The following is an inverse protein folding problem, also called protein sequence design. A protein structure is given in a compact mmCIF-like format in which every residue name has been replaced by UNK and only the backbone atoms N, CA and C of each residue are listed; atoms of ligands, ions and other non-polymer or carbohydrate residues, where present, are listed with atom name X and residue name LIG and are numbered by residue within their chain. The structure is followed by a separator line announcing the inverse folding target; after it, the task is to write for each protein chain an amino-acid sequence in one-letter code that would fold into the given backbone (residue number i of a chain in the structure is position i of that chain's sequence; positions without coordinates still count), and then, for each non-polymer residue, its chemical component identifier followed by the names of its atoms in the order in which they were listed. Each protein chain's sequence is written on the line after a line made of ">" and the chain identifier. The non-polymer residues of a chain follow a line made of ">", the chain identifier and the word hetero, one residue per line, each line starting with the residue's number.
data_IF_292110258146
#
_entry.id   IF_292110258146
#
_cell.length_a   1.000
_cell.length_b   1.000
_cell.length_c   1.000
_cell.angle_alpha   90.00
_cell.angle_beta   90.00
_cell.angle_gamma   90.00
#
_symmetry.space_group_name_H-M   'P 1'
#
loop_
_entity.id
_entity.type
_entity.pdbx_description
1 polymer ?
#
# COMPACT_ATOMS: atom_id res chain seq x y z
N UNK A 1 4.42 6.07 8.77
CA UNK A 1 3.62 5.48 9.85
C UNK A 1 3.94 6.24 11.55
N UNK A 2 3.53 6.27 12.45
CA UNK A 2 4.22 5.98 14.17
C UNK A 2 4.93 4.97 14.24
N UNK A 3 5.91 4.77 14.40
CA UNK A 3 6.71 3.47 15.47
C UNK A 3 6.31 3.05 16.24
N UNK A 4 5.28 3.47 17.35
CA UNK A 4 4.85 2.90 18.31
C UNK A 4 3.92 2.39 18.41
N UNK A 5 2.39 2.58 16.93
CA UNK A 5 1.29 2.69 16.73
C UNK A 5 1.01 2.42 15.04
N UNK A 6 0.55 0.66 15.46
CA UNK A 6 0.31 -0.06 14.11
C UNK A 6 -0.74 0.49 13.02
N UNK A 7 -1.76 1.17 13.55
CA UNK A 7 -2.68 1.73 13.12
C UNK A 7 -2.77 3.30 12.59
N UNK A 8 -1.58 3.75 12.86
CA UNK A 8 -1.07 5.28 12.98
C UNK A 8 -0.95 5.97 10.89
N UNK A 9 -1.51 6.81 10.79
CA UNK A 9 -1.12 7.26 9.18
C UNK A 9 0.05 6.94 8.39
N UNK A 10 -0.73 6.54 7.04
CA UNK A 10 0.66 6.39 6.34
C UNK A 10 1.18 7.72 6.10
N UNK A 11 2.61 7.90 5.43
CA UNK A 11 3.41 8.88 5.36
C UNK A 11 4.75 7.99 4.35
N UNK A 12 4.98 9.02 3.20
CA UNK A 12 5.94 9.31 2.04
C UNK A 12 7.24 10.21 2.42
N UNK A 13 7.44 10.20 3.74
CA UNK A 13 8.21 11.06 4.53
C UNK A 13 9.49 10.34 5.00
N UNK A 14 9.30 8.98 5.03
CA UNK A 14 10.60 8.26 5.44
C UNK A 14 12.02 8.46 5.50
N UNK A 15 12.96 8.39 6.62
CA UNK A 15 14.20 8.99 6.39
C UNK A 15 15.27 7.93 5.92
N UNK A 16 16.17 8.28 5.35
CA UNK A 16 17.28 7.09 4.87
C UNK A 16 17.61 6.28 6.04
N UNK A 17 17.49 6.54 7.10
CA UNK A 17 17.72 5.87 8.26
C UNK A 17 16.38 4.59 8.17
N UNK A 18 15.30 4.44 7.57
CA UNK A 18 14.41 3.66 8.47
C UNK A 18 14.26 3.25 6.91
N UNK A 19 14.68 3.42 5.69
CA UNK A 19 14.69 3.02 4.21
C UNK A 19 15.21 1.29 4.32
N UNK A 20 14.49 0.48 4.01
CA UNK A 20 15.00 -0.89 3.92
C UNK A 20 14.57 -1.05 5.43
N UNK A 21 14.11 -0.96 6.50
CA UNK A 21 13.69 -1.45 7.68
C UNK A 21 12.50 -2.29 7.48
N UNK A 22 12.23 -3.00 8.44
CA UNK A 22 10.66 -3.70 8.53
C UNK A 22 9.21 -2.33 8.62
N UNK A 23 9.50 -1.36 8.92
CA UNK A 23 8.71 -0.52 8.59
C UNK A 23 8.35 0.30 7.80
N UNK A 24 9.50 0.26 6.59
CA UNK A 24 9.25 1.05 5.02
C UNK A 24 9.03 -0.40 3.90
N UNK A 25 8.74 -1.43 4.57
CA UNK A 25 8.64 -2.70 3.79
C UNK A 25 7.38 -2.91 4.16
N UNK A 26 6.67 -3.62 2.78
CA UNK A 26 5.15 -3.79 3.04
C UNK A 26 4.82 -5.36 2.30
N UNK A 27 4.12 -6.44 2.80
CA UNK A 27 4.23 -7.20 1.61
C UNK A 27 3.03 -7.19 0.22
N UNK A 28 3.08 -7.41 -0.63
CA UNK A 28 2.11 -7.35 -1.69
C UNK A 28 1.82 -8.76 -1.96
N UNK A 29 0.07 -8.69 -2.16
CA UNK A 29 -0.54 -9.94 -2.10
C UNK A 29 -1.73 -9.63 -3.07
N UNK A 30 -1.53 -11.03 -3.96
CA UNK A 30 -3.05 -10.81 -5.01
C UNK A 30 -4.20 -11.65 -4.57
N UNK A 31 -5.12 -12.04 -4.24
CA UNK A 31 -6.07 -12.17 -3.79
C UNK A 31 -6.76 -12.78 -5.18
N UNK A 32 -6.76 -14.42 -5.18
CA UNK A 32 -7.93 -15.14 -5.95
C UNK A 32 -7.43 -15.35 -7.00
N UNK A 33 -5.98 -15.24 -7.52
CA UNK A 33 -5.35 -15.72 -8.93
C UNK A 33 -4.61 -17.05 -8.31
N UNK A 34 -5.39 -18.30 -8.61
CA UNK A 34 -4.53 -19.95 -8.17
C UNK A 34 -3.70 -19.35 -8.94
N UNK A 35 -2.88 -19.22 -10.11
CA UNK A 35 -1.79 -19.41 -11.26
C UNK A 35 -1.09 -17.77 -10.35
N UNK A 36 -1.63 -16.97 -9.07
CA UNK A 36 -0.49 -15.76 -9.08
C UNK A 36 1.02 -16.06 -9.40
N UNK A 37 1.27 -15.75 -10.83
CA UNK A 37 2.48 -15.77 -10.82
C UNK A 37 3.61 -15.20 -10.01
N UNK A 38 4.26 -15.56 -8.97
CA UNK A 38 4.85 -15.11 -7.84
C UNK A 38 6.04 -14.64 -8.81
N UNK A 39 6.49 -14.58 -9.84
CA UNK A 39 7.62 -14.34 -10.67
C UNK A 39 7.18 -13.02 -11.39
N UNK A 40 5.54 -12.66 -11.69
CA UNK A 40 4.69 -12.05 -12.75
C UNK A 40 3.60 -11.53 -12.68
N UNK A 41 3.97 -10.55 -11.40
CA UNK A 41 2.70 -9.69 -11.11
C UNK A 41 2.50 -8.91 -12.04
N UNK A 42 0.93 -8.95 -12.70
CA UNK A 42 0.62 -7.77 -13.59
C UNK A 42 0.12 -6.19 -13.44
N UNK A 43 -0.29 -6.10 -12.24
CA UNK A 43 -1.23 -5.33 -11.49
C UNK A 43 -2.52 -5.60 -11.25
N UNK A 44 -3.61 -5.12 -11.21
CA UNK A 44 -4.89 -5.52 -10.77
C UNK A 44 -4.70 -5.04 -9.23
N UNK A 45 -6.16 -5.94 -8.46
CA UNK A 45 -6.68 -6.17 -7.17
C UNK A 45 -5.38 -6.44 -6.61
N UNK A 46 -5.19 -6.16 -5.56
CA UNK A 46 -4.12 -6.06 -4.27
C UNK A 46 -4.34 -5.53 -2.92
N UNK A 47 -4.06 -5.97 -2.27
CA UNK A 47 -3.66 -6.35 -0.72
C UNK A 47 -2.68 -6.06 -0.41
N UNK A 48 -2.31 -4.49 0.28
CA UNK A 48 -0.82 -4.08 0.71
C UNK A 48 -1.24 -4.61 2.54
N UNK A 49 -0.07 -5.11 2.92
CA UNK A 49 0.08 -5.79 4.50
C UNK A 49 1.10 -4.66 5.33
N UNK A 50 1.35 -4.68 6.14
CA UNK A 50 2.73 -3.85 6.67
C UNK A 50 3.76 -5.24 7.17
N UNK A 51 5.13 -4.84 6.87
CA UNK A 51 5.88 -5.71 7.31
C UNK A 51 6.08 -6.26 8.61
N UNK A 52 6.51 -4.77 9.45
CA UNK A 52 6.58 -4.74 10.51
C UNK A 52 5.33 -4.97 11.54
N UNK A 53 4.23 -4.98 11.06
CA UNK A 53 2.91 -5.56 12.02
C UNK A 53 1.97 -6.21 10.93
N UNK A 54 2.65 -7.95 11.54
CA UNK A 54 1.64 -9.09 10.60
C UNK A 54 -0.14 -8.53 10.70
N UNK A 55 -1.02 -9.26 9.85
CA UNK A 55 -2.14 -8.84 9.72
C UNK A 55 -2.85 -7.51 10.16
N UNK A 56 -2.06 -6.23 9.33
CA UNK A 56 -2.31 -4.91 9.55
C UNK A 56 -2.08 -4.65 8.01
N UNK A 57 -3.28 -4.04 7.48
CA UNK A 57 -3.55 -4.30 5.88
C UNK A 57 -3.37 -2.93 5.62
N UNK A 58 -3.27 -1.99 4.46
CA UNK A 58 -3.78 -0.93 4.11
C UNK A 58 -4.82 -0.49 4.09
N UNK A 59 -5.72 0.17 4.48
CA UNK A 59 -7.11 0.48 4.44
C UNK A 59 -7.52 2.81 4.21
N UNK A 60 -8.28 3.02 3.89
CA UNK A 60 -8.75 4.56 4.63
C UNK A 60 -9.91 4.77 5.01
N UNK A 61 -9.49 6.06 5.90
CA UNK A 61 -10.72 6.65 7.17
C UNK A 61 -11.96 7.10 6.11
N UNK A 62 -12.69 7.32 6.85
CA UNK A 62 -14.24 8.17 6.41
C UNK A 62 -15.44 8.20 7.61
N UNK A 63 -14.61 9.12 8.49
CA UNK A 63 -15.37 9.20 9.84
C UNK A 63 -15.70 10.94 9.82
N UNK A 64 -15.18 11.79 9.18
CA UNK A 64 -14.71 13.60 9.36
C UNK A 64 -13.14 13.79 9.84
N UNK A 65 -13.06 14.56 10.08
CA UNK A 65 -11.78 15.41 10.47
C UNK A 65 -10.98 15.91 9.56
N UNK A 66 -9.40 15.99 9.95
CA UNK A 66 -8.53 16.33 8.54
C UNK A 66 -8.19 15.12 7.75
N UNK A 67 -8.52 13.56 8.73
CA UNK A 67 -7.70 13.01 8.17
C UNK A 67 -9.17 12.05 7.01
N UNK A 68 -10.00 12.44 7.09
CA UNK A 68 -11.17 12.32 5.85
C UNK A 68 -10.12 11.53 4.47
N UNK A 69 -10.22 10.15 3.88
CA UNK A 69 -9.75 9.71 3.25
C UNK A 69 -8.07 9.67 3.34
N UNK A 70 -7.35 9.42 4.38
CA UNK A 70 -6.18 9.29 4.68
C UNK A 70 -5.69 7.92 5.00
N UNK A 71 -4.47 7.09 4.29
CA UNK A 71 -4.48 6.09 4.66
C UNK A 71 -3.85 5.86 5.90
N UNK A 72 -4.17 4.44 6.74
CA UNK A 72 -3.44 3.93 7.59
C UNK A 72 -3.47 2.36 7.56
N UNK A 73 -2.55 1.49 8.20
CA UNK A 73 -2.84 0.11 8.39
C UNK A 73 -4.11 0.10 9.60
N UNK A 74 -4.62 -1.22 9.09
CA UNK A 74 -5.76 -1.86 10.17
C UNK A 74 -5.73 -3.26 10.20
N UNK A 75 -5.85 -3.74 12.05
CA UNK A 75 -5.54 -4.90 12.21
C UNK A 75 -7.11 -5.99 11.16
N UNK A 76 -6.65 -6.93 10.09
CA UNK A 76 -7.58 -7.72 10.15
C UNK A 76 -8.66 -6.88 9.02
N UNK A 77 -8.11 -6.01 8.20
CA UNK A 77 -9.25 -4.86 7.74
C UNK A 77 -8.49 -4.09 6.61
N UNK A 78 -8.50 -4.59 5.47
CA UNK A 78 -8.01 -4.08 4.44
C UNK A 78 -9.01 -3.66 3.63
N UNK A 79 -8.75 -2.76 2.59
CA UNK A 79 -9.15 -2.58 1.71
C UNK A 79 -9.86 -3.35 0.62
N UNK A 80 -11.29 -3.30 0.06
CA UNK A 80 -11.24 -4.67 -0.89
C UNK A 80 -10.99 -4.18 -2.24
N UNK A 81 -11.15 -3.01 -2.78
CA UNK A 81 -11.21 -2.44 -4.15
C UNK A 81 -9.80 -2.10 -4.65
N UNK A 82 -8.52 -2.47 -4.07
CA UNK A 82 -7.43 -1.36 -4.12
C UNK A 82 -6.98 -2.00 -4.99
N UNK A 83 -6.42 -1.60 -6.12
CA UNK A 83 -5.95 -1.29 -7.65
C UNK A 83 -4.54 -0.82 -7.85
N UNK A 84 -3.69 -1.79 -7.72
CA UNK A 84 -2.36 -1.12 -8.47
C UNK A 84 -2.41 -1.21 -9.95
N UNK A 85 -1.88 -0.31 -10.55
CA UNK A 85 -1.73 -0.06 -11.70
C UNK A 85 -0.15 0.05 -12.29
N UNK A 86 0.43 -0.96 -13.13
CA UNK A 86 1.64 -0.40 -13.45
C UNK A 86 1.86 0.21 -14.92
N UNK A 87 2.40 1.54 -14.82
CA UNK A 87 2.46 2.46 -15.69
C UNK A 87 2.86 2.07 -16.76
N UNK A 88 4.11 0.93 -16.99
CA UNK A 88 5.14 -0.07 -18.14
C UNK A 88 4.46 -0.89 -18.11
N UNK A 89 3.19 -1.59 -19.46
CA UNK A 89 2.44 -3.04 -19.00
C UNK A 89 3.98 -4.19 -18.93
N UNK A 90 3.42 -4.94 -18.34
CA UNK A 90 4.33 -6.26 -17.75
C UNK A 90 4.22 -6.70 -16.60
N UNK A 91 5.15 -7.44 -16.39
CA UNK A 91 5.79 -7.59 -14.67
C UNK A 91 5.98 -6.40 -13.58
N UNK A 92 5.61 -6.68 -12.64
CA UNK A 92 6.38 -5.42 -11.56
C UNK A 92 7.32 -6.02 -11.17
N UNK A 93 8.75 -5.44 -12.12
CA UNK A 93 9.51 -5.34 -11.54
C UNK A 93 10.58 -4.16 -10.75
N UNK A 94 11.80 -4.43 -9.86
CA UNK A 94 12.08 -3.42 -9.57
C UNK A 94 12.35 -1.92 -10.11
N UNK A 95 12.08 -1.17 -9.30
CA UNK A 95 12.14 0.41 -9.79
C UNK A 95 10.67 0.74 -10.86
N UNK A 96 9.37 -0.22 -11.11
CA UNK A 96 8.59 -0.11 -11.43
C UNK A 96 7.81 1.02 -11.41
N UNK A 97 7.65 2.19 -12.06
CA UNK A 97 6.32 3.04 -11.51
C UNK A 97 5.10 2.76 -11.88
N UNK A 98 4.32 2.50 -10.02
CA UNK A 98 2.95 2.42 -10.42
C UNK A 98 2.27 3.75 -9.38
N UNK A 99 0.65 3.38 -9.92
CA UNK A 99 -0.46 4.38 -9.17
C UNK A 99 -1.11 3.39 -8.39
N UNK A 100 -1.85 3.20 -7.61
CA UNK A 100 -3.01 3.10 -7.06
C UNK A 100 -4.33 3.87 -7.05
N UNK A 101 -4.99 3.27 -7.17
CA UNK A 101 -6.31 3.22 -6.73
C UNK A 101 -7.43 2.68 -5.86
N UNK A 102 -8.42 3.26 -5.36
CA UNK A 102 -9.00 2.86 -4.54
C UNK A 102 -10.57 3.20 -5.41
N UNK A 103 -11.64 2.13 -4.49
CA UNK A 103 -13.12 2.71 -4.32
C UNK A 103 -13.33 3.23 -3.04
N UNK A 104 -14.12 4.60 -3.20
CA UNK A 104 -14.80 5.32 -2.42
C UNK A 104 -16.44 5.02 -2.18
N UNK A 105 -16.55 3.92 -1.27
CA UNK A 105 -17.88 3.47 -0.97
C UNK A 105 -18.73 4.51 -0.78
N UNK A 106 -18.16 5.72 -0.19
CA UNK A 106 -19.45 6.42 0.10
C UNK A 106 -19.55 7.43 -1.01
N UNK A 107 -18.69 8.29 -1.84
CA UNK A 107 -18.33 8.87 -3.17
C UNK A 107 -19.30 8.12 -4.46
N UNK A 108 -19.10 6.52 -4.47
CA UNK A 108 -19.19 6.01 -5.48
C UNK A 108 -18.17 5.76 -6.83
N UNK A 109 -17.02 6.18 -6.51
CA UNK A 109 -16.36 6.51 -7.54
C UNK A 109 -14.70 6.07 -7.33
N UNK A 110 -13.59 6.09 -7.80
CA UNK A 110 -12.36 5.14 -8.12
C UNK A 110 -11.81 6.53 -7.81
N UNK A 111 -10.73 6.96 -7.14
CA UNK A 111 -10.10 7.78 -6.60
C UNK A 111 -8.28 7.06 -6.50
N UNK A 112 -7.86 7.82 -7.31
CA UNK A 112 -6.01 7.63 -6.96
C UNK A 112 -4.93 8.04 -5.60
N UNK A 113 -4.56 7.12 -5.09
CA UNK A 113 -4.30 7.42 -3.92
C UNK A 113 -2.90 8.53 -4.52
N UNK A 114 -2.76 9.63 -3.63
CA UNK A 114 -1.33 10.72 -3.70
C UNK A 114 -1.16 10.89 -2.01
N UNK A 115 0.03 11.80 -2.57
CA UNK A 115 1.12 11.82 -0.96
C UNK A 115 0.90 13.35 -0.83
N UNK A 116 0.00 13.77 0.00
CA UNK A 116 -0.41 15.11 0.23
C UNK A 116 0.53 16.43 0.20
N UNK A 117 0.35 17.01 -0.56
CA UNK A 117 1.54 17.80 -0.76
C UNK A 117 1.89 19.59 -0.04
N UNK A 118 0.54 19.85 0.98
CA UNK A 118 1.16 20.76 1.47
C UNK A 118 0.39 20.39 3.34
N UNK A 119 0.71 21.82 4.21
CA UNK A 119 0.10 21.80 5.17
C UNK A 119 -0.28 20.68 6.05
N UNK A 120 -0.81 21.12 7.72
CA UNK A 120 -0.45 19.70 8.32
C UNK A 120 -0.22 17.97 8.66
N UNK A 121 -1.12 17.60 7.15
CA UNK A 121 -1.14 16.54 6.65
C UNK A 121 -0.25 16.70 5.76
N UNK A 122 0.86 17.01 5.37
CA UNK A 122 1.87 16.92 4.33
C UNK A 122 2.55 15.94 4.26
N UNK A 123 2.65 15.40 3.60
CA UNK A 123 3.71 13.82 3.15
C UNK A 123 2.40 12.62 3.63
N UNK A 124 1.58 12.87 4.17
CA UNK A 124 0.34 11.71 4.52
C UNK A 124 -0.07 11.21 2.78
N UNK A 125 -0.19 10.04 3.23
CA UNK A 125 -0.82 9.46 1.68
C UNK A 125 -2.74 9.08 1.94
N UNK A 126 -3.35 10.05 0.62
CA UNK A 126 -4.68 9.86 0.64
C UNK A 126 -5.34 9.57 -0.66
N UNK A 127 -6.77 8.85 -0.18
CA UNK A 127 -7.57 8.85 -1.42
C UNK A 127 -7.83 10.23 -2.10
N UNK A 128 -7.65 10.88 -2.97
CA UNK A 128 -7.85 12.13 -3.06
C UNK A 128 -8.67 12.83 -4.35
N UNK A 129 -7.39 11.65 -5.96
CA UNK A 129 -7.97 12.52 -7.30
C UNK A 129 -8.59 11.49 -7.94
N UNK A 130 -9.69 12.38 -8.98
CA UNK A 130 -10.38 11.15 -10.02
C UNK A 130 -9.37 10.75 -10.89
N UNK A 131 -8.15 11.34 -11.11
CA UNK A 131 -6.94 10.98 -11.93
C UNK A 131 -5.66 11.02 -11.26
N UNK A 132 -4.64 9.80 -12.24
CA UNK A 132 -2.95 10.26 -10.97
C UNK A 132 -2.71 11.55 -11.65
N UNK A 133 -2.25 12.00 -10.44
CA UNK A 133 -1.15 13.49 -10.41
C UNK A 133 0.08 13.28 -10.03
N UNK A 134 1.16 14.05 -10.39
CA UNK A 134 2.83 13.65 -10.10
C UNK A 134 2.73 13.29 -8.63
N UNK A 135 1.70 13.62 -7.94
CA UNK A 135 2.54 13.00 -6.64
C UNK A 135 1.18 11.64 -6.05
N UNK A 136 0.76 10.83 -7.49
CA UNK A 136 -0.16 10.07 -7.06
C UNK A 136 1.17 8.53 -8.02
N UNK A 137 2.24 8.88 -8.75
CA UNK A 137 3.34 7.77 -9.01
C UNK A 137 4.33 7.59 -7.85
N UNK A 138 4.71 5.70 -7.77
CA UNK A 138 5.23 5.76 -6.51
C UNK A 138 5.96 4.62 -7.14
N UNK A 139 7.40 4.59 -6.78
CA UNK A 139 8.40 3.98 -7.56
C UNK A 139 8.56 2.38 -6.23
N UNK A 140 8.32 1.26 -7.14
CA UNK A 140 8.31 -0.07 -6.34
C UNK A 140 9.41 -0.49 -6.37
N UNK A 141 9.92 -0.77 -4.81
CA UNK A 141 11.23 -1.15 -4.66
C UNK A 141 11.19 -2.96 -3.98
N UNK A 142 11.39 -3.63 -5.15
CA UNK A 142 11.46 -4.89 -4.81
C UNK A 142 12.14 -5.69 -4.04
N UNK A 143 12.01 -6.32 -2.77
CA UNK A 143 13.42 -7.01 -2.02
C UNK A 143 13.51 -8.22 -2.77
N UNK A 144 14.79 -8.33 -3.70
CA UNK A 144 15.40 -9.64 -4.11
C UNK A 144 16.02 -10.24 -3.21
N UNK A 145 16.34 -10.26 -2.10
CA UNK A 145 16.67 -11.39 -1.12
C UNK A 145 15.92 -12.28 -1.18
N UNK A 146 16.52 -13.87 -1.20
CA UNK A 146 15.39 -15.00 -1.36
C UNK A 146 14.20 -15.36 -0.32
N UNK A 147 13.45 -16.00 -0.69
CA UNK A 147 11.87 -16.06 -0.34
C UNK A 147 11.67 -16.75 1.40
N UNK A 148 11.53 -16.46 1.54
CA UNK A 148 10.92 -15.79 3.32
C UNK A 148 10.85 -17.21 3.66
N UNK A 149 11.41 -18.61 4.96
CA UNK A 149 11.15 -19.86 5.01
C UNK A 149 10.14 -19.40 5.66
N UNK A 150 8.70 -19.51 5.57
CA UNK A 150 7.45 -20.01 6.40
C UNK A 150 8.04 -20.99 7.13
N UNK A 151 8.55 -22.07 7.19
CA UNK A 151 7.67 -23.60 7.78
C UNK A 151 8.07 -23.35 9.08
N UNK A 152 8.76 -22.18 9.92
CA UNK A 152 8.33 -22.50 11.59
C UNK A 152 7.35 -21.71 11.70
N UNK A 153 7.01 -20.23 10.94
CA UNK A 153 5.85 -19.13 11.31
C UNK A 153 4.54 -19.79 10.82
N UNK A 154 4.00 -20.93 10.31
CA UNK A 154 2.98 -21.47 9.86
C UNK A 154 2.04 -22.28 10.88
N UNK A 155 1.31 -21.15 11.44
CA UNK A 155 0.15 -22.19 12.25
C UNK A 155 -1.03 -22.61 11.67
N UNK A 156 -0.61 -23.76 11.31
CA UNK A 156 -2.26 -24.77 11.60
C UNK A 156 -3.10 -24.87 12.44
N UNK A 157 -4.33 -24.56 11.92
CA UNK A 157 -5.21 -24.56 13.16
C UNK A 157 -6.48 -25.32 12.61
#
# INVERSE_FOLDING_TARGET
>A
MDHNRPDGWLKADGTAKEKGTEFTKFNLLQEYDPDSDTFCMLGGRVRIESSQYLNYFWTWWLRGGGGNYAYYPKFDDSSKLLEMIIIRQGCLEDESLVVFKDFDTYGKYYYFLAVWENGSWKDYIYLWYTNAQPNSYFIAKLNTSPERDWSKDLIYR
#
